data_IF_317149999611
#
_entry.id   IF_317149999611
#
_cell.length_a   1.000
_cell.length_b   1.000
_cell.length_c   1.000
_cell.angle_alpha   90.00
_cell.angle_beta   90.00
_cell.angle_gamma   90.00
#
_symmetry.space_group_name_H-M   'P 1'
#
loop_
_entity.id
_entity.type
_entity.pdbx_description
1 polymer ?
#
# COMPACT_ATOMS: atom_id res chain seq x y z
N UNK A 1 -33.61 -11.51 -17.08
CA UNK A 1 -33.36 -9.92 -17.21
C UNK A 1 -33.20 -9.41 -15.84
N UNK A 2 -32.00 -9.46 -15.08
CA UNK A 2 -31.85 -8.92 -14.10
C UNK A 2 -31.63 -7.71 -13.65
N UNK A 3 -32.88 -6.34 -13.15
CA UNK A 3 -32.61 -5.25 -12.50
C UNK A 3 -31.72 -5.47 -11.25
N UNK A 4 -30.58 -4.73 -11.52
CA UNK A 4 -29.86 -4.28 -10.59
C UNK A 4 -30.21 -3.03 -9.94
N UNK A 5 -29.84 -3.77 -8.64
CA UNK A 5 -30.76 -2.65 -7.53
C UNK A 5 -29.49 -1.62 -7.21
N UNK A 6 -30.43 -0.74 -7.85
CA UNK A 6 -29.17 0.99 -7.27
C UNK A 6 -29.66 0.96 -5.91
N UNK A 7 -28.75 0.81 -4.56
CA UNK A 7 -28.82 1.02 -3.46
C UNK A 7 -28.00 2.28 -2.69
N UNK A 8 -28.58 2.99 -2.61
CA UNK A 8 -28.63 4.24 -1.74
C UNK A 8 -27.08 4.20 -1.18
N UNK A 9 -25.92 5.04 -1.38
CA UNK A 9 -25.33 5.68 -0.94
C UNK A 9 -25.19 7.17 -1.33
N UNK A 10 -26.59 7.94 -0.99
CA UNK A 10 -26.38 9.30 -0.59
C UNK A 10 -26.27 9.84 0.44
N UNK A 11 -25.24 8.88 1.09
CA UNK A 11 -24.58 9.94 2.07
C UNK A 11 -22.75 10.41 1.67
N UNK A 12 -22.81 10.13 0.42
CA UNK A 12 -21.39 10.96 -0.15
C UNK A 12 -21.41 12.74 -0.22
N UNK A 13 -22.83 13.26 -0.30
CA UNK A 13 -22.66 14.06 -1.32
C UNK A 13 -22.50 15.69 0.37
N UNK A 14 -23.03 15.07 1.04
CA UNK A 14 -23.47 16.38 1.61
C UNK A 14 -21.70 16.89 2.86
N UNK A 15 -20.50 16.18 2.92
CA UNK A 15 -19.20 16.87 2.80
C UNK A 15 -19.14 18.03 1.49
N UNK A 16 -19.22 18.00 0.49
CA UNK A 16 -19.21 19.12 -0.61
C UNK A 16 -19.81 20.27 -0.05
N UNK A 17 -20.62 20.87 0.96
CA UNK A 17 -21.31 21.78 1.43
C UNK A 17 -20.83 22.87 2.68
N UNK A 18 -19.48 22.29 3.26
CA UNK A 18 -19.02 22.93 4.34
C UNK A 18 -17.82 23.61 3.69
N UNK A 19 -17.70 25.16 3.80
CA UNK A 19 -16.58 25.74 3.54
C UNK A 19 -15.06 25.13 4.31
N UNK A 20 -14.89 24.56 4.08
CA UNK A 20 -13.74 23.84 5.03
C UNK A 20 -12.10 23.81 4.18
N UNK A 21 -10.73 23.94 4.60
CA UNK A 21 -10.22 23.97 3.99
C UNK A 21 -10.10 22.46 2.76
N UNK A 22 -9.14 22.68 2.29
CA UNK A 22 -9.01 21.53 1.04
C UNK A 22 -8.01 20.52 1.98
N UNK A 23 -7.07 20.82 2.71
CA UNK A 23 -6.49 19.61 3.49
C UNK A 23 -7.62 19.04 4.30
N UNK A 24 -8.83 19.79 4.79
CA UNK A 24 -9.47 19.55 5.67
C UNK A 24 -10.57 18.49 5.23
N UNK A 25 -10.98 18.63 4.10
CA UNK A 25 -11.72 17.72 3.56
C UNK A 25 -11.05 16.66 2.91
N UNK A 26 -9.86 16.44 2.31
CA UNK A 26 -8.91 15.44 2.06
C UNK A 26 -8.74 14.24 3.48
N UNK A 27 -8.49 15.33 4.13
CA UNK A 27 -7.95 14.31 5.93
C UNK A 27 -9.49 13.72 5.98
N UNK A 28 -10.55 14.59 5.97
CA UNK A 28 -11.95 13.63 6.16
C UNK A 28 -11.95 12.49 5.20
N UNK A 29 -11.67 12.69 3.78
CA UNK A 29 -12.01 11.33 2.82
C UNK A 29 -11.02 9.92 3.95
N UNK A 30 -10.16 10.46 3.62
CA UNK A 30 -8.98 9.67 4.27
C UNK A 30 -9.43 9.24 5.85
N UNK A 31 -9.85 9.87 6.39
CA UNK A 31 -10.28 9.58 7.63
C UNK A 31 -11.56 8.40 8.07
N UNK A 32 -12.37 8.95 6.65
CA UNK A 32 -13.84 7.70 7.00
C UNK A 32 -13.53 6.63 6.06
N UNK A 33 -12.34 6.19 5.46
CA UNK A 33 -11.81 5.30 4.65
C UNK A 33 -11.34 5.05 5.63
N UNK A 34 -10.49 5.42 6.64
CA UNK A 34 -9.57 4.42 7.08
C UNK A 34 -10.58 4.43 8.16
N UNK A 35 -11.38 4.56 8.99
CA UNK A 35 -13.00 4.27 9.63
C UNK A 35 -13.08 2.32 9.47
N UNK A 36 -13.17 1.83 8.07
CA UNK A 36 -13.52 0.96 7.53
C UNK A 36 -12.53 0.27 7.58
N UNK A 37 -11.01 0.05 7.61
CA UNK A 37 -9.99 -0.59 8.30
C UNK A 37 -9.88 -0.12 9.92
N UNK A 38 -10.42 -1.14 10.44
CA UNK A 38 -9.96 -1.06 11.89
C UNK A 38 -8.63 -0.89 12.64
N UNK A 39 -8.28 -0.04 12.75
CA UNK A 39 -6.87 0.04 13.69
C UNK A 39 -5.95 1.25 13.27
N UNK A 40 -5.98 2.22 13.25
CA UNK A 40 -4.77 3.42 13.67
C UNK A 40 -4.54 4.29 14.31
N UNK A 41 -3.75 4.20 15.05
CA UNK A 41 -3.39 5.19 16.34
C UNK A 41 -2.60 6.51 15.66
N UNK A 42 -2.62 7.74 16.63
CA UNK A 42 -2.45 8.80 16.94
C UNK A 42 -1.06 9.15 16.64
N UNK A 43 -0.17 8.61 16.64
CA UNK A 43 0.89 8.90 16.33
C UNK A 43 1.21 9.81 14.83
N UNK A 44 2.22 10.68 14.50
CA UNK A 44 2.06 11.58 13.50
C UNK A 44 2.78 10.95 12.33
N UNK A 45 3.59 9.78 12.82
CA UNK A 45 4.56 8.72 11.98
C UNK A 45 3.42 8.07 11.09
N UNK A 46 2.69 7.33 11.76
CA UNK A 46 1.55 6.49 11.71
C UNK A 46 0.30 7.32 10.75
N UNK A 47 0.56 8.00 10.84
CA UNK A 47 -1.00 9.43 9.97
C UNK A 47 0.07 9.34 8.77
N UNK A 48 1.58 9.65 8.90
CA UNK A 48 2.04 9.87 7.42
C UNK A 48 1.92 8.72 6.61
N UNK A 49 2.18 7.16 7.34
CA UNK A 49 2.37 6.02 6.74
C UNK A 49 0.82 5.47 6.17
N UNK A 50 -0.28 6.16 6.89
CA UNK A 50 -1.25 5.71 6.44
C UNK A 50 -1.80 6.86 5.16
N UNK A 51 -1.31 7.94 4.99
CA UNK A 51 -1.80 8.85 4.03
C UNK A 51 -0.58 8.30 2.97
N UNK A 52 0.65 8.05 2.59
CA UNK A 52 1.47 7.54 1.48
C UNK A 52 0.10 5.79 1.19
N UNK A 53 0.03 5.36 2.06
CA UNK A 53 -0.77 3.99 1.59
C UNK A 53 -2.07 4.13 1.11
N UNK A 54 -2.57 5.23 1.27
CA UNK A 54 -4.13 5.70 1.05
C UNK A 54 -3.92 6.48 -0.49
N UNK A 55 -3.25 7.27 -0.55
CA UNK A 55 -2.49 8.06 -1.96
C UNK A 55 -2.67 6.92 -2.61
N UNK A 56 -1.57 6.29 -2.49
CA UNK A 56 -1.32 5.39 -3.74
C UNK A 56 -2.52 4.17 -4.12
N UNK A 57 -3.58 3.79 -2.79
CA UNK A 57 -4.70 3.02 -3.19
C UNK A 57 -5.58 3.60 -3.81
N UNK A 58 -5.91 4.87 -4.29
CA UNK A 58 -6.81 5.57 -4.80
C UNK A 58 -6.62 6.31 -5.87
N UNK A 59 -5.50 6.11 -5.83
CA UNK A 59 -4.45 6.57 -7.15
C UNK A 59 -5.13 5.33 -8.44
N UNK A 60 -5.30 5.97 -9.75
CA UNK A 60 -5.67 5.03 -10.38
C UNK A 60 -4.44 3.87 -11.36
N UNK A 61 -3.66 4.71 -11.05
CA UNK A 61 -2.29 4.14 -11.67
C UNK A 61 -1.32 3.31 -10.49
N UNK A 62 -1.90 3.53 -9.27
CA UNK A 62 -1.02 2.65 -8.32
C UNK A 62 0.52 3.77 -7.71
N UNK A 63 0.56 4.94 -8.46
CA UNK A 63 1.88 4.96 -8.67
C UNK A 63 2.39 5.31 -6.84
N UNK A 64 3.57 4.51 -6.83
CA UNK A 64 4.31 4.28 -5.11
C UNK A 64 3.98 5.39 -4.24
N UNK A 65 2.92 4.89 -3.47
CA UNK A 65 2.74 6.33 -1.98
C UNK A 65 3.98 7.23 -1.32
N UNK A 66 5.37 6.60 -1.62
CA UNK A 66 6.50 7.15 -1.37
C UNK A 66 6.83 8.60 -2.16
N UNK A 67 6.46 8.45 -3.05
CA UNK A 67 6.97 9.29 -4.63
C UNK A 67 5.51 10.67 -4.74
N UNK A 68 4.53 10.10 -4.69
CA UNK A 68 2.79 10.69 -4.60
C UNK A 68 3.33 11.54 -3.19
N UNK A 69 3.86 11.40 -2.37
CA UNK A 69 3.97 12.22 -1.04
C UNK A 69 4.50 13.59 -0.83
N UNK A 70 5.22 13.38 -1.79
CA UNK A 70 6.71 14.98 -2.27
C UNK A 70 5.46 15.56 -2.55
N UNK A 71 4.79 15.43 -3.83
CA UNK A 71 3.90 16.43 -4.29
C UNK A 71 2.60 16.50 -3.93
N UNK A 72 2.03 15.08 -3.20
CA UNK A 72 0.93 15.80 -2.08
C UNK A 72 1.13 17.13 -1.04
N UNK A 73 2.65 17.04 -0.80
CA UNK A 73 3.08 18.23 -0.01
C UNK A 73 3.16 19.75 -0.79
N UNK A 74 3.72 19.52 -2.08
CA UNK A 74 3.29 20.74 -3.30
C UNK A 74 1.58 21.09 -3.13
N UNK A 75 1.00 20.44 -3.42
CA UNK A 75 -0.61 21.02 -3.67
C UNK A 75 -1.00 20.94 -2.68
N UNK A 76 -0.91 20.86 -1.80
CA UNK A 76 -1.32 21.52 -0.34
C UNK A 76 -0.83 22.55 -0.21
N UNK A 77 0.92 23.03 -0.44
CA UNK A 77 1.12 24.80 -0.73
C UNK A 77 0.41 25.45 -1.66
N UNK A 78 -0.17 24.71 -2.44
CA UNK A 78 -0.74 25.44 -4.05
C UNK A 78 -2.17 26.10 -3.60
N UNK A 79 -2.66 26.95 -4.53
CA UNK A 79 -3.73 28.25 -4.32
C UNK A 79 -4.80 27.08 -5.23
N UNK A 80 -5.03 26.06 -6.31
CA UNK A 80 -6.01 25.32 -6.72
C UNK A 80 -6.64 24.65 -5.69
N UNK A 81 -8.22 24.92 -6.67
CA UNK A 81 -9.29 24.33 -5.37
C UNK A 81 -9.34 22.87 -6.68
N UNK A 82 -8.74 21.91 -7.21
CA UNK A 82 -8.43 20.63 -7.45
C UNK A 82 -7.88 19.71 -6.42
N UNK A 83 -9.04 18.94 -6.38
CA UNK A 83 -8.40 17.66 -5.72
C UNK A 83 -7.17 17.13 -6.65
N UNK A 84 -6.14 16.25 -5.42
CA UNK A 84 -5.12 16.19 -5.21
C UNK A 84 -4.57 15.73 -6.72
N UNK A 85 -4.94 14.43 -6.84
CA UNK A 85 -4.91 13.32 -8.45
C UNK A 85 -5.15 14.06 -9.62
N UNK A 86 -6.43 15.35 -9.70
CA UNK A 86 -6.80 16.07 -10.66
C UNK A 86 -5.98 16.99 -10.94
N UNK A 87 -5.34 17.63 -10.07
CA UNK A 87 -4.30 18.55 -10.20
C UNK A 87 -2.89 17.84 -10.67
N UNK A 88 -2.54 16.67 -10.17
CA UNK A 88 -1.52 16.07 -10.51
C UNK A 88 -1.41 15.60 -11.78
N UNK A 89 -2.31 15.35 -12.65
CA UNK A 89 -2.64 14.43 -13.79
C UNK A 89 -3.02 15.57 -14.64
N UNK A 90 -3.93 16.70 -15.06
CA UNK A 90 -4.37 17.24 -15.68
C UNK A 90 -4.53 19.06 -15.30
N UNK A 91 -4.59 19.21 -14.18
CA UNK A 91 -4.54 20.53 -13.65
C UNK A 91 -2.92 21.01 -13.37
N UNK A 92 -2.49 21.91 -12.76
CA UNK A 92 -1.45 22.89 -12.65
C UNK A 92 -0.16 22.13 -12.09
N UNK A 93 -0.53 20.55 -11.38
CA UNK A 93 0.45 20.07 -10.70
C UNK A 93 0.89 19.20 -11.92
N UNK A 94 0.52 18.88 -13.39
CA UNK A 94 1.07 18.32 -14.38
C UNK A 94 2.89 18.46 -14.57
N UNK A 95 2.54 19.79 -14.97
CA UNK A 95 4.14 20.13 -14.98
C UNK A 95 5.21 19.89 -14.02
N UNK A 96 4.88 19.44 -12.91
CA UNK A 96 5.65 20.26 -11.25
C UNK A 96 6.57 19.32 -11.46
N UNK A 97 7.80 19.26 -11.50
CA UNK A 97 9.08 18.33 -11.82
C UNK A 97 9.62 18.34 -10.08
N UNK A 98 9.73 17.28 -9.41
CA UNK A 98 10.63 17.51 -8.10
C UNK A 98 11.90 17.08 -7.99
N UNK A 99 12.88 17.95 -7.80
CA UNK A 99 14.51 17.08 -7.44
C UNK A 99 14.62 15.98 -6.30
N UNK A 100 13.84 15.69 -5.43
CA UNK A 100 13.72 14.60 -4.59
C UNK A 100 12.54 13.35 -4.92
N UNK A 101 12.23 13.39 -6.58
CA UNK A 101 11.07 12.73 -6.46
C UNK A 101 10.89 13.39 -8.20
N UNK A 102 11.94 13.26 -8.91
CA UNK A 102 11.40 13.49 -10.61
C UNK A 102 10.18 12.81 -11.12
N UNK A 103 9.36 13.83 -12.01
CA UNK A 103 8.20 13.12 -12.77
C UNK A 103 8.35 11.45 -13.34
N UNK A 104 9.06 11.59 -14.02
CA UNK A 104 9.65 10.45 -14.77
C UNK A 104 9.40 8.92 -13.55
N UNK A 105 10.52 9.36 -12.61
CA UNK A 105 10.80 8.33 -10.94
C UNK A 105 9.02 7.86 -10.52
N UNK A 106 8.08 9.20 -10.14
CA UNK A 106 6.76 8.86 -9.89
C UNK A 106 6.21 7.96 -10.61
N UNK A 107 5.54 8.28 -12.30
CA UNK A 107 5.14 7.66 -13.04
C UNK A 107 6.17 5.76 -13.75
N UNK A 108 7.46 5.86 -13.62
CA UNK A 108 7.58 4.80 -14.19
C UNK A 108 7.34 3.13 -12.68
N UNK A 109 7.57 4.35 -11.14
CA UNK A 109 7.20 3.52 -10.53
C UNK A 109 5.81 2.92 -9.62
N UNK A 110 5.09 2.12 -10.02
CA UNK A 110 3.23 1.47 -10.27
C UNK A 110 3.70 0.18 -9.62
N UNK A 111 2.70 0.75 -8.33
CA UNK A 111 2.45 -0.65 -7.40
C UNK A 111 1.30 -1.99 -7.76
N UNK A 112 2.07 -3.01 -7.90
CA UNK A 112 1.09 -4.58 -8.84
C UNK A 112 0.18 -4.60 -7.66
N UNK A 113 -0.69 -4.30 -7.58
CA UNK A 113 -2.00 -4.94 -7.27
C UNK A 113 -2.49 -6.42 -7.83
N UNK A 114 -3.00 -7.20 -7.29
CA UNK A 114 -2.88 -8.80 -7.11
C UNK A 114 -4.73 -9.08 -7.90
N UNK A 115 -5.07 -9.37 -8.65
CA UNK A 115 -6.13 -9.95 -9.11
C UNK A 115 -6.70 -10.85 -7.99
N UNK A 116 -7.70 -11.85 -8.09
CA UNK A 116 -8.23 -12.94 -7.45
C UNK A 116 -7.21 -14.28 -8.14
N UNK A 117 -7.37 -14.23 -9.10
CA UNK A 117 -6.09 -15.44 -9.81
C UNK A 117 -4.74 -15.31 -9.52
N UNK A 118 -4.54 -13.97 -9.74
CA UNK A 118 -2.90 -13.56 -9.34
C UNK A 118 -2.28 -14.01 -7.92
N UNK A 119 -3.46 -13.75 -6.89
CA UNK A 119 -3.03 -14.01 -5.80
C UNK A 119 -2.84 -15.65 -5.34
N UNK A 120 -3.85 -16.38 -5.97
CA UNK A 120 -3.35 -17.68 -5.98
C UNK A 120 -1.86 -18.02 -5.97
N UNK A 121 -1.21 -17.74 -6.36
CA UNK A 121 0.24 -17.87 -6.60
C UNK A 121 0.92 -17.64 -5.70
N UNK A 122 0.40 -16.74 -5.16
CA UNK A 122 0.84 -16.10 -3.78
C UNK A 122 0.96 -17.00 -2.24
N UNK A 123 -0.43 -17.58 -2.34
CA UNK A 123 -1.29 -18.23 -1.17
C UNK A 123 -0.06 -19.14 -0.40
N UNK A 124 0.24 -19.24 0.88
CA UNK A 124 0.64 -20.55 1.50
C UNK A 124 -0.49 -20.84 2.54
N UNK A 125 -0.28 -22.50 2.80
CA UNK A 125 -0.73 -23.04 4.05
C UNK A 125 -0.09 -23.25 5.24
N UNK A 126 -0.02 -23.67 6.35
CA UNK A 126 0.93 -23.92 7.16
C UNK A 126 0.22 -25.61 7.74
N UNK A 127 1.13 -25.82 7.42
CA UNK A 127 1.11 -27.68 7.94
C UNK A 127 2.03 -28.80 8.00
N UNK A 128 1.92 -29.28 9.64
CA UNK A 128 2.97 -30.18 10.45
C UNK A 128 4.34 -28.48 11.09
N UNK A 129 3.43 -27.45 10.93
CA UNK A 129 4.74 -26.50 11.48
C UNK A 129 5.90 -25.95 10.06
N UNK A 130 5.31 -26.13 9.17
CA UNK A 130 5.66 -25.84 7.59
C UNK A 130 4.92 -24.48 7.15
N UNK A 131 5.56 -23.87 6.13
CA UNK A 131 5.07 -23.00 5.65
C UNK A 131 4.92 -23.49 3.94
N UNK A 132 4.13 -23.97 3.51
CA UNK A 132 3.78 -24.49 2.03
C UNK A 132 3.12 -23.77 0.99
N UNK A 133 3.36 -23.44 0.18
CA UNK A 133 2.95 -22.68 -1.35
C UNK A 133 1.61 -23.88 -1.34
N UNK A 134 0.33 -23.13 -1.51
CA UNK A 134 -1.20 -23.89 -1.90
C UNK A 134 -1.26 -24.60 -2.81
N UNK A 135 -0.77 -24.19 -3.87
CA UNK A 135 -0.93 -25.20 -4.71
C UNK A 135 0.42 -26.53 -5.01
N UNK A 136 1.50 -26.09 -4.87
CA UNK A 136 2.11 -27.06 -5.13
C UNK A 136 2.76 -27.70 -3.94
N UNK A 137 2.20 -27.62 -2.82
CA UNK A 137 3.12 -28.04 -1.85
C UNK A 137 4.56 -27.11 -1.32
N UNK A 138 4.94 -26.75 -2.16
CA UNK A 138 6.33 -26.94 -2.01
C UNK A 138 6.65 -26.15 -0.75
N UNK A 139 7.33 -26.24 -0.10
CA UNK A 139 7.98 -24.66 1.43
C UNK A 139 8.20 -24.20 0.76
N UNK A 140 8.29 -22.84 1.14
CA UNK A 140 8.57 -21.42 1.14
C UNK A 140 9.98 -21.54 1.34
N UNK A 141 10.66 -21.28 0.15
CA UNK A 141 12.32 -21.17 0.69
C UNK A 141 12.52 -19.83 -0.13
N UNK A 142 13.40 -18.57 1.22
CA UNK A 142 14.07 -17.27 0.66
C UNK A 142 15.43 -18.09 -0.21
N UNK A 143 15.19 -17.44 -1.77
CA UNK A 143 16.32 -17.68 -2.60
C UNK A 143 17.40 -17.19 -2.55
N UNK A 144 17.78 -16.16 -1.26
CA UNK A 144 18.97 -15.41 -0.47
C UNK A 144 18.24 -14.63 0.81
N UNK A 145 19.36 -15.06 1.59
CA UNK A 145 19.53 -13.78 2.95
C UNK A 145 19.11 -12.28 2.70
N UNK A 146 19.17 -11.85 1.32
CA UNK A 146 19.42 -10.79 1.27
C UNK A 146 17.97 -10.22 0.50
N UNK A 147 17.12 -11.04 0.25
CA UNK A 147 15.91 -10.89 -0.31
C UNK A 147 15.01 -10.57 1.19
N UNK A 148 14.45 -9.62 1.22
CA UNK A 148 13.11 -8.94 1.73
C UNK A 148 12.09 -9.95 1.43
N UNK A 149 11.17 -10.69 2.05
CA UNK A 149 9.63 -11.16 1.67
C UNK A 149 9.20 -10.60 3.06
N UNK A 150 7.54 -10.36 2.78
CA UNK A 150 6.70 -9.72 3.04
C UNK A 150 5.41 -10.82 3.29
N UNK A 151 4.94 -10.82 4.54
CA UNK A 151 2.91 -11.92 4.51
C UNK A 151 2.10 -10.71 4.85
N UNK A 152 1.24 -11.31 4.38
CA UNK A 152 -0.30 -11.01 4.68
C UNK A 152 -1.12 -11.75 5.14
N UNK A 153 -2.32 -11.46 5.83
CA UNK A 153 -2.88 -12.50 6.17
C UNK A 153 -4.39 -11.69 6.02
N UNK A 154 -5.21 -11.76 5.35
CA UNK A 154 -6.44 -11.57 4.84
C UNK A 154 -7.77 -11.73 6.23
N UNK A 155 -8.65 -11.26 5.90
CA UNK A 155 -9.78 -10.94 6.90
C UNK A 155 -10.02 -12.95 6.73
N UNK A 156 -9.97 -13.33 5.50
CA UNK A 156 -10.47 -14.54 5.32
C UNK A 156 -9.53 -15.65 6.08
N UNK A 157 -8.29 -15.18 7.14
CA UNK A 157 -6.98 -15.89 7.31
C UNK A 157 -6.65 -16.84 6.25
N UNK A 158 -6.51 -16.44 5.07
CA UNK A 158 -5.58 -16.53 4.28
C UNK A 158 -4.49 -15.95 4.17
N UNK A 159 -3.31 -16.49 4.23
CA UNK A 159 -1.79 -16.47 4.25
C UNK A 159 -1.34 -15.59 3.02
N UNK A 160 -0.65 -14.63 2.29
CA UNK A 160 -0.48 -14.48 1.57
C UNK A 160 1.20 -13.76 1.54
N UNK A 161 2.14 -14.59 0.95
CA UNK A 161 3.99 -14.11 1.42
C UNK A 161 4.59 -14.14 -0.06
N UNK A 162 5.13 -13.14 -0.12
CA UNK A 162 5.91 -13.04 -1.41
C UNK A 162 7.41 -12.27 -1.35
N UNK A 163 8.35 -11.89 -2.18
CA UNK A 163 9.33 -11.26 -2.33
C UNK A 163 8.82 -9.89 -2.53
N UNK A 164 9.23 -8.82 -1.60
CA UNK A 164 9.05 -7.42 -1.82
C UNK A 164 10.03 -6.47 -2.81
N UNK A 165 9.43 -5.90 -3.34
CA UNK A 165 10.34 -5.09 -4.70
C UNK A 165 9.96 -3.65 -4.42
N UNK A 166 11.26 -3.07 -3.77
CA UNK A 166 10.80 -1.41 -3.52
C UNK A 166 10.04 -0.67 -4.96
N UNK A 167 8.98 0.23 -4.67
CA UNK A 167 8.35 0.62 -5.57
C UNK A 167 7.27 0.07 -6.77
N UNK A 168 7.14 -1.59 -6.15
CA UNK A 168 6.51 -2.39 -7.28
C UNK A 168 5.96 -3.33 -6.74
N UNK A 169 6.25 -4.53 -5.68
CA UNK A 169 5.50 -5.12 -4.56
C UNK A 169 5.68 -4.86 -3.38
N UNK A 170 4.37 -4.94 -2.82
CA UNK A 170 4.72 -4.67 -1.04
C UNK A 170 3.40 -5.17 -0.44
N UNK A 171 3.02 -5.16 1.01
CA UNK A 171 2.23 -4.97 1.48
C UNK A 171 0.56 -5.35 0.98
N UNK A 172 0.53 -4.02 0.58
CA UNK A 172 -1.01 -3.80 -0.04
C UNK A 172 -0.95 -4.50 -1.76
N UNK A 173 -0.20 -4.91 -2.11
CA UNK A 173 0.03 -5.28 -3.33
C UNK A 173 -1.02 -6.65 -2.86
N UNK A 174 -1.17 -7.53 -2.03
CA UNK A 174 -1.49 -9.04 -2.12
C UNK A 174 -3.30 -8.81 -2.13
N UNK A 175 -3.75 -7.99 -1.69
CA UNK A 175 -4.86 -7.67 -1.35
C UNK A 175 -5.96 -6.68 -2.35
N UNK A 176 -4.94 -5.56 -2.92
CA UNK A 176 -5.25 -4.64 -3.50
C UNK A 176 -5.55 -3.41 -3.12
N UNK A 177 -4.82 -2.98 -1.79
CA UNK A 177 -5.19 -2.15 -0.39
C UNK A 177 -6.34 -2.62 0.37
N UNK A 178 -6.98 -3.83 0.12
CA UNK A 178 -7.75 -4.57 0.99
C UNK A 178 -7.13 -4.87 2.49
N UNK A 179 -8.64 -5.04 3.32
CA UNK A 179 -8.07 -4.93 4.74
C UNK A 179 -7.17 -5.91 5.52
N UNK A 180 -6.09 -6.26 5.87
CA UNK A 180 -5.93 -7.19 6.66
C UNK A 180 -5.75 -7.81 7.97
N UNK A 181 -5.66 -8.69 8.58
CA UNK A 181 -5.35 -9.05 9.95
C UNK A 181 -4.15 -8.47 10.24
N UNK A 182 -3.39 -9.14 9.73
CA UNK A 182 -1.86 -8.83 10.15
C UNK A 182 -0.79 -9.04 8.63
N UNK A 183 0.30 -7.79 9.04
CA UNK A 183 1.17 -8.26 8.01
C UNK A 183 2.58 -7.85 8.57
N UNK A 184 3.93 -8.03 7.79
CA UNK A 184 4.96 -8.12 8.51
C UNK A 184 5.55 -8.88 7.59
N UNK A 185 7.07 -8.65 8.15
CA UNK A 185 7.99 -9.54 7.73
C UNK A 185 8.76 -10.91 8.11
N UNK A 186 9.12 -11.77 7.42
CA UNK A 186 9.35 -13.31 8.02
C UNK A 186 10.59 -13.74 6.32
N UNK A 187 11.29 -14.39 7.77
CA UNK A 187 12.57 -15.12 7.12
C UNK A 187 12.40 -16.72 7.38
N UNK A 188 12.29 -17.08 6.05
CA UNK A 188 12.05 -18.74 6.20
C UNK A 188 12.87 -19.75 5.46
N UNK A 189 13.36 -20.60 5.82
CA UNK A 189 13.74 -21.75 5.21
C UNK A 189 13.73 -22.83 5.16
N UNK A 190 13.40 -24.16 4.37
CA UNK A 190 12.50 -25.48 3.99
C UNK A 190 11.09 -24.68 4.65
N UNK A 191 10.29 -23.92 4.66
CA UNK A 191 9.23 -23.94 4.96
C UNK A 191 9.11 -23.48 6.87
N UNK A 192 10.40 -23.73 7.31
CA UNK A 192 10.54 -23.40 8.56
C UNK A 192 10.69 -21.64 8.82
N UNK A 193 9.57 -20.99 9.50
CA UNK A 193 10.19 -19.58 10.37
C UNK A 193 11.05 -19.56 10.68
N UNK A 194 12.71 -18.58 10.40
CA UNK A 194 13.78 -18.61 11.06
C UNK A 194 13.83 -17.15 11.93
N UNK A 195 13.80 -16.98 12.85
CA UNK A 195 14.71 -15.60 13.96
C UNK A 195 15.88 -15.04 13.07
N UNK A 196 15.70 -13.73 12.01
CA UNK A 196 17.08 -13.22 11.99
C UNK A 196 17.56 -12.56 13.40
N UNK A 197 18.58 -12.84 13.72
CA UNK A 197 19.26 -11.78 15.15
C UNK A 197 19.20 -10.41 14.27
N UNK A 198 18.73 -9.67 15.14
CA UNK A 198 19.46 -7.90 14.61
C UNK A 198 21.18 -8.05 14.57
N UNK A 199 21.37 -7.35 13.82
CA UNK A 199 22.83 -6.66 13.57
C UNK A 199 24.05 -7.53 12.36
N UNK A 200 24.08 -7.36 11.42
CA UNK A 200 25.60 -6.91 11.02
C UNK A 200 25.99 -6.20 9.96
N UNK A 201 24.76 -5.10 9.56
CA UNK A 201 25.33 -4.11 8.18
C UNK A 201 25.38 -2.75 8.35
N UNK A 202 25.97 -2.52 10.31
CA UNK A 202 26.25 -1.27 10.21
C UNK A 202 27.95 -1.00 10.54
N UNK A 203 28.66 -1.94 10.51
CA UNK A 203 30.21 -1.96 10.67
C UNK A 203 31.21 -2.19 9.51
N UNK A 204 30.74 -1.36 7.96
CA UNK A 204 31.92 -1.22 7.57
C UNK A 204 32.41 0.73 7.43
N UNK A 205 33.96 0.24 8.48
CA UNK A 205 34.43 1.42 8.07
C UNK A 205 35.11 2.09 6.83
N UNK A 206 34.67 3.20 6.42
CA UNK A 206 34.69 3.87 5.29
C UNK A 206 36.48 3.82 5.59
N UNK A 207 37.01 3.15 4.69
CA UNK A 207 38.28 3.65 4.54
C UNK A 207 38.39 4.63 3.35
#
# INVERSE_FOLDING_TARGET
MAFVQWNKDIESFECFLRPETKALRWRRLISNVSKVGKGLSMDSKANTLVLKHWIEVIDPEHRYGNNLHPYYKEWLKSSTNQDFLVWLNFGDGKEVDLEECPRSKLDQQCVKYLGPKEREYYEYVIVDGKILHNMTGTPLHHGSPHLKYIFVVSTAKKLYAGEKEKGIFHHSSFLAGGATLTAGRLFVEDGLLKIRKANEDFLSPKV
#
